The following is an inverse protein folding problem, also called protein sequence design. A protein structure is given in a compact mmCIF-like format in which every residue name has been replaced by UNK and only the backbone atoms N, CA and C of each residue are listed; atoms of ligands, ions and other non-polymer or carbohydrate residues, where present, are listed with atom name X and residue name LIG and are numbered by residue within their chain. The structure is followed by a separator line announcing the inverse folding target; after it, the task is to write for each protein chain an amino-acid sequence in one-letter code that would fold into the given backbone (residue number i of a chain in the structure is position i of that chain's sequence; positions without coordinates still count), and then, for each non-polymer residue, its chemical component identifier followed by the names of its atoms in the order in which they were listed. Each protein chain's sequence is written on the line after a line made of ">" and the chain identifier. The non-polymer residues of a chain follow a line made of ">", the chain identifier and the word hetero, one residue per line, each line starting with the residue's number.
data_IF_895180400877
#
_entry.id   IF_895180400877
#
_cell.length_a   1.000
_cell.length_b   1.000
_cell.length_c   1.000
_cell.angle_alpha   90.00
_cell.angle_beta   90.00
_cell.angle_gamma   90.00
#
_symmetry.space_group_name_H-M   'P 1'
#
loop_
_entity.id
_entity.type
_entity.pdbx_description
1 polymer ?
#
# COMPACT_ATOMS: atom_id res chain seq x y z
N UNK A 1 8.29 5.93 2.98
CA UNK A 1 7.91 6.69 1.79
C UNK A 1 9.50 6.58 1.21
N UNK A 2 9.53 7.20 -0.44
CA UNK A 2 10.24 7.21 -1.14
C UNK A 2 10.69 8.62 -2.13
N UNK A 3 12.21 9.01 -1.71
CA UNK A 3 12.33 10.24 -2.64
C UNK A 3 12.04 10.20 -3.82
N UNK A 4 12.58 11.42 -4.29
CA UNK A 4 12.38 11.41 -6.65
C UNK A 4 13.35 10.28 -6.43
N UNK A 5 12.94 9.39 -7.82
CA UNK A 5 12.89 8.12 -8.13
C UNK A 5 13.81 8.90 -9.53
N UNK A 6 15.00 8.24 -9.38
CA UNK A 6 16.20 8.30 -10.53
C UNK A 6 15.71 7.03 -11.32
N UNK A 7 15.64 7.17 -12.93
CA UNK A 7 15.58 6.40 -14.09
C UNK A 7 16.57 6.18 -15.09
N UNK A 8 17.47 5.51 -15.27
CA UNK A 8 18.01 5.56 -17.06
C UNK A 8 18.01 4.20 -17.72
N UNK A 9 17.69 4.43 -19.08
CA UNK A 9 17.95 3.54 -20.08
C UNK A 9 18.98 3.16 -20.70
N UNK A 10 19.33 1.67 -20.51
CA UNK A 10 20.89 1.77 -21.13
C UNK A 10 21.10 0.37 -21.74
N UNK A 11 22.34 -0.26 -22.33
CA UNK A 11 22.22 -1.59 -23.15
C UNK A 11 22.42 -2.76 -22.14
N UNK A 12 22.52 -2.61 -20.72
CA UNK A 12 22.13 -3.68 -19.69
C UNK A 12 23.86 -3.56 -19.18
N UNK A 13 24.50 -2.64 -19.48
CA UNK A 13 25.95 -3.13 -18.73
C UNK A 13 26.22 -1.17 -17.41
N UNK A 14 25.57 -0.52 -17.87
CA UNK A 14 25.21 -0.07 -16.75
C UNK A 14 24.85 -0.08 -15.32
N UNK A 15 26.05 -0.42 -14.21
CA UNK A 15 25.47 -0.98 -13.21
C UNK A 15 25.01 0.35 -11.84
N UNK A 16 24.01 0.26 -11.27
CA UNK A 16 23.74 0.69 -10.21
C UNK A 16 24.51 0.86 -8.72
N UNK A 17 24.46 -0.59 -8.86
CA UNK A 17 25.14 -1.21 -7.68
C UNK A 17 25.13 -2.65 -7.24
N UNK A 18 26.73 -3.20 -7.14
CA UNK A 18 26.34 -4.78 -6.14
C UNK A 18 26.47 -5.04 -5.54
N UNK A 19 25.44 -6.14 -4.81
CA UNK A 19 25.43 -6.86 -3.92
C UNK A 19 26.88 -6.99 -3.33
N UNK A 20 27.13 -6.79 -2.12
CA UNK A 20 28.35 -6.71 -1.11
C UNK A 20 29.81 -6.23 -1.61
N UNK A 21 29.49 -5.41 -2.72
CA UNK A 21 30.73 -4.17 -2.79
C UNK A 21 30.38 -3.00 -2.29
N UNK A 22 30.98 -2.20 -2.14
CA UNK A 22 30.72 -0.75 -1.78
C UNK A 22 30.10 -0.05 -2.71
N UNK A 23 29.05 0.67 -1.80
CA UNK A 23 28.66 2.04 -2.82
C UNK A 23 29.29 2.76 -3.36
N UNK A 24 29.21 3.08 -4.63
CA UNK A 24 29.48 4.37 -5.29
C UNK A 24 29.53 5.83 -4.77
N UNK A 25 30.33 7.15 -4.81
CA UNK A 25 29.88 8.01 -4.13
C UNK A 25 28.50 8.29 -4.95
N UNK A 26 28.37 8.17 -5.79
CA UNK A 26 27.28 8.49 -6.68
C UNK A 26 25.96 8.29 -5.78
N UNK A 27 26.02 7.06 -5.96
CA UNK A 27 24.66 5.83 -4.58
C UNK A 27 24.87 6.13 -3.40
N UNK A 28 25.79 6.50 -2.68
CA UNK A 28 25.56 7.32 -1.17
C UNK A 28 24.97 8.94 -1.33
N UNK A 29 25.25 9.50 -2.54
CA UNK A 29 24.13 10.86 -2.22
C UNK A 29 23.35 10.22 -2.48
N UNK A 30 22.37 9.64 -2.82
CA UNK A 30 21.20 9.37 -3.50
C UNK A 30 20.54 8.42 -2.51
N UNK A 31 21.53 7.37 -1.43
CA UNK A 31 21.13 6.65 -0.34
C UNK A 31 21.06 7.47 1.03
N UNK A 32 21.49 8.53 1.28
CA UNK A 32 22.01 9.68 2.05
C UNK A 32 20.89 10.78 2.02
N UNK A 33 20.88 11.08 0.57
CA UNK A 33 20.08 12.34 0.94
C UNK A 33 19.09 12.51 -0.36
N UNK A 34 18.97 11.49 -0.98
CA UNK A 34 17.81 11.69 -1.83
C UNK A 34 18.52 12.35 -3.14
N UNK A 35 19.53 12.84 -3.07
CA UNK A 35 20.41 13.59 -4.44
C UNK A 35 20.49 12.48 -5.64
N UNK A 36 20.18 12.66 -6.80
CA UNK A 36 20.26 11.96 -7.64
C UNK A 36 20.66 12.40 -8.74
N UNK A 37 21.41 13.73 -8.62
CA UNK A 37 22.67 14.42 -9.58
C UNK A 37 23.69 13.82 -10.00
N UNK A 38 24.71 12.68 -8.66
CA UNK A 38 25.23 12.40 -9.13
C UNK A 38 25.37 10.93 -9.58
N UNK A 39 24.09 10.61 -9.62
CA UNK A 39 23.56 9.15 -10.41
C UNK A 39 23.40 9.45 -12.01
N UNK A 40 22.44 10.85 -11.99
CA UNK A 40 22.43 11.02 -13.73
C UNK A 40 24.16 11.34 -14.54
N UNK A 41 25.24 11.96 -13.45
CA UNK A 41 26.20 12.66 -14.33
C UNK A 41 26.95 11.08 -14.42
N UNK A 42 27.02 10.17 -13.89
CA UNK A 42 27.91 8.90 -13.36
C UNK A 42 27.39 8.19 -15.01
N UNK A 43 26.35 7.81 -14.88
CA UNK A 43 24.91 7.32 -15.70
C UNK A 43 25.79 8.17 -17.18
N UNK A 44 25.61 9.27 -17.34
CA UNK A 44 25.74 9.62 -18.86
C UNK A 44 27.73 9.98 -19.47
N UNK A 45 28.24 9.78 -18.11
CA UNK A 45 29.50 9.43 -18.39
C UNK A 45 29.97 8.23 -18.95
N UNK A 46 29.20 7.26 -18.09
CA UNK A 46 29.23 6.05 -18.57
C UNK A 46 29.78 5.38 -20.37
N UNK A 47 28.52 6.02 -21.03
CA UNK A 47 28.35 6.16 -22.37
C UNK A 47 27.09 4.41 -22.87
N UNK A 48 27.15 4.23 -21.90
CA UNK A 48 25.89 2.81 -21.48
C UNK A 48 24.56 3.22 -22.04
N UNK A 49 24.01 4.68 -21.91
CA UNK A 49 22.98 5.07 -22.26
C UNK A 49 23.01 6.45 -22.07
N UNK A 50 21.83 7.46 -22.55
CA UNK A 50 21.28 8.37 -23.11
C UNK A 50 20.56 9.51 -22.50
N UNK A 51 19.43 8.39 -22.11
CA UNK A 51 18.38 8.52 -21.65
C UNK A 51 17.64 8.73 -20.00
N UNK A 52 17.71 9.74 -19.33
CA UNK A 52 17.64 9.21 -17.77
C UNK A 52 16.42 10.94 -17.29
N UNK A 53 16.36 10.50 -16.21
CA UNK A 53 15.46 11.49 -15.42
C UNK A 53 14.95 10.93 -13.87
N UNK A 54 14.86 12.13 -13.17
CA UNK A 54 14.32 12.23 -11.84
C UNK A 54 12.76 12.69 -11.75
N UNK A 55 11.90 11.40 -11.65
CA UNK A 55 10.41 11.23 -11.81
C UNK A 55 10.42 12.00 -10.30
N UNK A 56 9.73 13.15 -10.08
CA UNK A 56 9.39 13.83 -9.16
C UNK A 56 7.96 13.26 -8.90
N UNK A 57 7.48 13.39 -7.18
CA UNK A 57 6.46 13.09 -6.98
C UNK A 57 4.93 14.06 -7.28
N UNK A 58 5.23 15.15 -7.91
CA UNK A 58 4.59 16.13 -8.75
C UNK A 58 3.15 16.61 -7.32
N UNK A 59 3.72 16.13 -6.38
CA UNK A 59 2.81 17.10 -5.01
C UNK A 59 3.34 17.99 -4.27
N UNK A 60 2.53 18.74 -3.31
CA UNK A 60 3.60 20.00 -2.58
C UNK A 60 4.50 19.06 -1.90
N UNK A 61 5.22 17.88 -1.20
CA UNK A 61 6.35 17.69 -0.47
C UNK A 61 7.15 16.95 -1.54
N UNK A 62 8.48 17.06 -1.53
CA UNK A 62 9.33 15.90 -2.68
C UNK A 62 9.00 14.69 -2.44
N UNK A 63 8.96 14.07 -1.29
CA UNK A 63 9.03 11.92 -1.55
C UNK A 63 7.44 11.90 -2.23
N UNK A 64 7.62 10.42 -2.76
CA UNK A 64 6.77 9.66 -2.93
C UNK A 64 5.74 9.21 -1.62
N UNK A 65 4.83 9.57 -1.24
CA UNK A 65 3.65 9.01 0.03
C UNK A 65 3.26 7.58 -0.48
N UNK A 66 3.28 6.58 0.54
CA UNK A 66 2.31 5.15 -0.15
C UNK A 66 1.16 5.72 -0.82
N UNK A 67 1.56 4.94 -2.05
CA UNK A 67 0.43 5.07 -2.75
C UNK A 67 0.40 6.17 -3.98
N UNK A 68 1.01 7.42 -3.64
CA UNK A 68 1.41 8.41 -5.18
C UNK A 68 1.77 7.88 -5.96
N UNK A 69 1.33 7.68 -7.29
CA UNK A 69 1.94 7.85 -8.48
C UNK A 69 2.62 8.90 -8.91
N UNK A 70 4.00 8.58 -9.66
CA UNK A 70 4.63 9.68 -10.48
C UNK A 70 5.00 8.95 -11.63
N UNK A 71 4.75 10.33 -12.41
CA UNK A 71 5.34 9.07 -14.27
C UNK A 71 5.97 10.14 -15.00
N UNK A 72 6.90 9.88 -16.16
CA UNK A 72 7.70 10.72 -17.19
C UNK A 72 7.33 10.04 -18.23
N UNK A 73 7.62 10.61 -19.41
CA UNK A 73 7.33 10.22 -20.76
C UNK A 73 8.81 10.14 -21.67
N UNK A 74 8.95 9.25 -21.90
CA UNK A 74 10.38 9.31 -22.63
C UNK A 74 10.34 9.25 -24.74
N UNK A 75 11.07 9.31 -25.22
CA UNK A 75 11.13 8.97 -26.83
C UNK A 75 12.35 8.38 -26.70
N UNK A 76 12.25 6.52 -27.16
CA UNK A 76 13.08 5.62 -27.17
C UNK A 76 13.02 4.99 -28.60
N UNK A 77 13.93 4.93 -29.25
CA UNK A 77 14.16 4.11 -30.63
C UNK A 77 14.70 2.28 -29.66
N UNK A 78 13.45 1.53 -29.70
CA UNK A 78 13.49 0.30 -29.32
C UNK A 78 14.77 -0.69 -30.33
N UNK A 79 15.04 -0.01 -31.42
CA UNK A 79 16.49 -0.84 -32.35
C UNK A 79 17.86 -0.33 -31.61
N UNK A 80 17.79 1.03 -31.09
CA UNK A 80 19.11 0.85 -30.46
C UNK A 80 19.33 0.16 -29.09
N UNK A 81 20.41 -0.05 -28.86
CA UNK A 81 20.77 -1.20 -27.94
C UNK A 81 21.04 -0.28 -26.31
N UNK A 82 20.84 1.13 -26.72
CA UNK A 82 20.97 1.88 -24.72
C UNK A 82 19.94 1.79 -24.78
N UNK A 83 18.94 1.89 -25.24
CA UNK A 83 17.49 1.80 -24.50
C UNK A 83 17.11 0.19 -23.88
N UNK A 84 17.86 -0.52 -24.34
CA UNK A 84 17.10 -2.11 -24.07
C UNK A 84 16.79 -2.35 -22.89
N UNK A 85 17.54 -1.81 -21.63
CA UNK A 85 17.21 -1.96 -20.04
C UNK A 85 17.10 -0.58 -19.21
N UNK A 86 16.52 -1.24 -18.25
CA UNK A 86 15.91 0.13 -17.67
C UNK A 86 16.24 -0.34 -15.98
N UNK A 87 16.97 0.52 -15.25
CA UNK A 87 17.83 0.71 -14.02
C UNK A 87 16.71 1.93 -13.27
N UNK A 88 16.84 1.60 -11.95
CA UNK A 88 16.13 2.90 -11.28
C UNK A 88 17.09 2.82 -9.88
N UNK A 89 16.51 3.87 -9.52
CA UNK A 89 16.99 4.14 -7.53
C UNK A 89 16.29 5.82 -6.98
N UNK A 90 16.23 4.80 -5.79
CA UNK A 90 15.37 5.82 -4.71
C UNK A 90 15.80 5.57 -3.02
N UNK A 91 16.12 6.49 -2.62
CA UNK A 91 16.01 6.54 -1.23
C UNK A 91 14.58 5.95 -0.14
N UNK A 92 14.76 5.18 0.64
CA UNK A 92 13.71 4.92 1.84
C UNK A 92 13.59 5.85 2.78
N UNK A 93 12.59 6.39 2.74
CA UNK A 93 12.61 7.57 3.61
C UNK A 93 11.21 7.28 4.93
N UNK A 94 11.85 7.62 6.24
CA UNK A 94 13.29 8.02 6.58
C UNK A 94 14.55 7.03 6.75
N UNK A 95 15.64 6.89 6.76
CA UNK A 95 16.98 5.85 6.94
C UNK A 95 17.73 6.94 6.84
N UNK A 96 19.02 6.26 7.25
CA UNK A 96 20.24 6.86 7.01
C UNK A 96 20.95 6.87 5.70
N UNK A 97 21.09 4.88 5.30
CA UNK A 97 21.17 5.09 3.75
C UNK A 97 20.21 4.37 2.91
N UNK A 98 19.04 3.86 3.67
CA UNK A 98 18.16 2.59 2.59
C UNK A 98 18.03 2.91 1.34
N UNK A 99 18.03 2.35 0.78
CA UNK A 99 17.44 2.41 -0.40
C UNK A 99 16.92 1.04 -1.44
N UNK A 100 16.65 1.63 -2.41
CA UNK A 100 16.12 0.54 -3.31
C UNK A 100 16.53 0.77 -4.97
N UNK A 101 17.07 -0.39 -5.51
CA UNK A 101 17.24 -0.16 -6.92
C UNK A 101 17.73 -1.64 -7.59
N UNK A 102 17.35 -1.61 -8.95
CA UNK A 102 17.63 -2.76 -9.14
C UNK A 102 19.59 -3.25 -9.49
N UNK A 103 19.77 -4.36 -8.53
CA UNK A 103 20.83 -4.40 -9.29
C UNK A 103 21.57 -5.60 -10.11
N UNK A 104 20.62 -6.37 -10.92
CA UNK A 104 21.21 -6.81 -11.92
C UNK A 104 20.53 -5.71 -12.66
N UNK A 105 21.64 -5.14 -13.96
CA UNK A 105 21.58 -4.36 -15.00
C UNK A 105 20.20 -4.86 -16.21
N UNK A 106 19.95 -6.21 -16.17
CA UNK A 106 19.24 -6.69 -17.16
C UNK A 106 17.94 -7.38 -16.61
N UNK A 107 17.51 -6.96 -15.46
CA UNK A 107 16.05 -7.29 -15.00
C UNK A 107 15.24 -6.82 -15.52
N UNK A 108 15.30 -5.69 -16.02
CA UNK A 108 13.89 -4.90 -16.50
C UNK A 108 14.23 -4.59 -17.79
N UNK A 109 14.06 -5.57 -18.59
CA UNK A 109 14.26 -5.38 -20.15
C UNK A 109 12.77 -4.65 -20.65
N UNK A 110 13.28 -3.22 -21.24
CA UNK A 110 12.76 -2.72 -21.76
C UNK A 110 12.30 -3.31 -23.81
N UNK A 111 12.90 -3.22 -24.46
CA UNK A 111 12.74 -3.98 -25.79
C UNK A 111 13.40 -5.09 -26.43
N UNK A 112 12.78 -6.15 -26.55
CA UNK A 112 13.95 -7.39 -27.26
C UNK A 112 14.57 -7.37 -27.95
N UNK A 113 15.01 -8.15 -28.64
CA UNK A 113 16.24 -7.88 -29.80
C UNK A 113 15.79 -7.29 -31.33
N UNK A 114 14.34 -7.86 -31.64
CA UNK A 114 13.87 -7.32 -32.51
C UNK A 114 13.18 -5.85 -32.38
N UNK A 115 13.38 -5.09 -31.33
CA UNK A 115 12.79 -3.78 -31.04
C UNK A 115 11.53 -3.64 -30.64
N UNK A 116 10.98 -4.56 -30.28
CA UNK A 116 9.90 -4.46 -29.73
C UNK A 116 9.83 -4.18 -27.79
N UNK A 117 8.37 -3.13 -27.97
CA UNK A 117 8.58 -3.17 -26.17
C UNK A 117 8.00 -4.00 -24.92
N UNK A 118 8.33 -4.67 -24.10
CA UNK A 118 8.28 -5.17 -23.60
C UNK A 118 7.73 -4.40 -22.51
N UNK A 119 6.27 -4.05 -22.61
CA UNK A 119 4.97 -3.74 -21.68
C UNK A 119 5.23 -4.73 -20.19
N UNK A 120 6.18 -4.43 -19.51
CA UNK A 120 6.10 -4.74 -18.48
C UNK A 120 5.55 -4.19 -16.73
N UNK A 121 5.53 -4.88 -15.63
CA UNK A 121 5.24 -4.37 -14.59
C UNK A 121 6.19 -4.64 -13.67
N UNK A 122 7.06 -4.17 -12.81
CA UNK A 122 8.45 -4.64 -11.94
C UNK A 122 7.76 -4.27 -10.51
N UNK A 123 7.41 -5.05 -9.54
CA UNK A 123 7.36 -4.87 -8.46
C UNK A 123 8.28 -5.02 -7.18
N UNK A 124 8.59 -3.65 -6.54
CA UNK A 124 9.45 -3.74 -5.70
C UNK A 124 9.26 -3.94 -4.06
N UNK A 125 9.28 -5.48 -3.65
CA UNK A 125 9.35 -5.75 -2.49
C UNK A 125 10.28 -5.52 -1.35
N UNK A 126 9.80 -5.28 -0.20
CA UNK A 126 10.59 -5.23 1.14
C UNK A 126 12.28 -5.70 1.32
N UNK A 127 11.76 -6.78 0.75
CA UNK A 127 12.85 -7.75 0.47
C UNK A 127 13.96 -7.00 -0.39
N UNK A 128 13.72 -6.11 -1.35
CA UNK A 128 14.61 -5.10 -1.69
C UNK A 128 15.02 -4.24 -1.71
N UNK A 129 15.17 -3.72 -0.55
CA UNK A 129 15.20 -2.69 0.23
C UNK A 129 16.99 -3.03 1.13
N UNK A 130 17.96 -2.15 0.48
CA UNK A 130 18.99 -1.97 0.49
C UNK A 130 19.36 -1.20 1.47
N UNK A 131 20.65 -1.79 2.45
CA UNK A 131 21.32 -0.82 3.05
C UNK A 131 22.52 -0.22 1.87
N UNK A 132 23.54 1.14 1.68
CA UNK A 132 24.26 1.57 0.85
C UNK A 132 25.55 0.87 1.63
N UNK A 133 25.84 0.68 2.96
CA UNK A 133 26.63 0.64 4.07
C UNK A 133 27.23 1.65 4.03
N UNK A 134 27.17 2.94 4.18
CA UNK A 134 27.42 4.16 4.22
C UNK A 134 27.74 5.02 5.13
N UNK A 135 26.22 4.54 5.96
CA UNK A 135 26.34 5.36 7.34
C UNK A 135 25.92 3.86 8.54
N UNK A 136 25.48 4.17 9.40
CA UNK A 136 25.37 3.39 10.62
C UNK A 136 23.86 3.61 10.32
N UNK A 137 22.90 2.59 10.54
CA UNK A 137 21.41 2.47 10.63
C UNK A 137 21.14 2.91 12.57
N UNK A 138 21.62 4.05 12.78
CA UNK A 138 21.40 4.23 14.49
C UNK A 138 19.79 4.93 14.53
N UNK A 139 19.13 5.47 13.31
CA UNK A 139 17.73 6.18 13.51
C UNK A 139 17.78 7.47 14.27
N UNK A 140 18.79 8.37 14.49
CA UNK A 140 19.17 9.31 15.73
C UNK A 140 18.77 10.28 14.75
N UNK A 141 17.32 11.36 15.44
CA UNK A 141 16.60 12.17 14.46
C UNK A 141 17.57 12.94 13.66
N UNK A 142 19.05 13.91 14.03
CA UNK A 142 19.63 14.59 13.93
C UNK A 142 20.15 14.48 12.59
N UNK A 143 20.47 12.98 12.36
CA UNK A 143 21.53 12.76 11.02
C UNK A 143 20.49 11.58 10.20
N UNK A 144 19.22 11.00 10.85
CA UNK A 144 18.33 10.42 9.90
C UNK A 144 17.59 11.52 8.91
N UNK A 145 17.54 11.43 7.31
CA UNK A 145 16.75 11.83 6.51
C UNK A 145 15.21 11.97 6.87
N UNK A 146 14.41 13.14 6.58
CA UNK A 146 12.73 13.26 7.27
C UNK A 146 12.53 13.59 8.27
N UNK A 147 13.83 12.58 9.53
CA UNK A 147 13.63 13.00 10.77
C UNK A 147 13.56 14.31 11.26
N UNK A 148 15.05 14.87 11.02
CA UNK A 148 15.51 15.78 12.09
C UNK A 148 16.60 16.06 10.99
N UNK A 149 17.17 15.91 9.86
CA UNK A 149 18.32 15.72 9.45
C UNK A 149 18.72 17.70 9.04
N UNK A 150 19.35 18.50 9.39
CA UNK A 150 19.51 19.60 9.08
C UNK A 150 20.08 20.25 7.93
N UNK A 151 21.17 19.28 7.72
CA UNK A 151 22.30 19.11 6.16
C UNK A 151 22.47 18.00 5.91
N UNK A 152 22.70 17.25 4.53
CA UNK A 152 23.52 16.25 4.01
C UNK A 152 24.33 16.21 4.37
N UNK A 153 24.57 14.57 4.65
CA UNK A 153 25.73 13.50 4.66
C UNK A 153 26.49 13.99 6.26
N UNK A 154 25.46 13.58 7.63
CA UNK A 154 26.08 13.71 8.57
C UNK A 154 25.68 12.82 9.96
N UNK A 155 25.43 11.54 9.20
CA UNK A 155 25.41 10.14 9.75
C UNK A 155 27.05 9.72 10.14
N UNK A 156 27.20 8.79 10.95
CA UNK A 156 28.07 7.74 11.38
C UNK A 156 28.63 7.13 10.08
N UNK A 157 30.05 7.69 10.00
CA UNK A 157 30.35 6.72 8.62
C UNK A 157 30.85 5.35 8.79
N UNK A 158 30.34 3.99 8.38
CA UNK A 158 30.44 2.43 8.26
C UNK A 158 31.57 1.99 7.83
N UNK A 159 31.82 2.51 6.67
CA UNK A 159 32.57 2.15 5.63
C UNK A 159 32.35 0.42 5.23
N UNK A 160 30.64 0.12 4.86
CA UNK A 160 30.34 -1.17 4.79
C UNK A 160 30.39 -1.36 3.16
N UNK A 161 29.60 -2.53 3.02
CA UNK A 161 29.25 -2.76 1.50
C UNK A 161 27.43 -3.17 1.36
N UNK A 162 27.36 -2.35 0.20
CA UNK A 162 25.81 -3.26 -0.04
C UNK A 162 25.39 -4.25 0.13
N UNK A 163 24.19 -4.18 1.13
CA UNK A 163 23.57 -5.59 1.61
C UNK A 163 21.97 -5.34 1.92
N UNK A 164 21.09 -6.38 1.85
CA UNK A 164 19.96 -6.09 2.03
C UNK A 164 19.84 -5.83 3.91
N UNK A 165 18.94 -4.58 3.76
CA UNK A 165 18.71 -3.95 4.65
C UNK A 165 17.73 -4.41 5.52
N UNK A 166 18.51 -4.44 7.45
CA UNK A 166 18.25 -5.27 8.23
C UNK A 166 16.64 -5.24 8.76
N UNK A 167 15.72 -4.32 8.13
CA UNK A 167 15.40 -3.62 9.11
C UNK A 167 15.20 -2.29 9.95
N UNK A 168 14.08 -1.48 10.29
CA UNK A 168 14.11 -0.76 11.18
C UNK A 168 14.69 -1.22 12.62
N UNK A 169 14.94 -0.25 13.12
CA UNK A 169 15.03 -0.87 15.21
C UNK A 169 13.96 -0.82 15.33
N UNK A 170 13.74 -1.53 16.36
CA UNK A 170 12.16 -2.31 17.21
C UNK A 170 12.23 -1.48 18.03
N UNK A 171 10.33 -1.80 17.71
CA UNK A 171 9.66 -0.42 18.68
C UNK A 171 9.40 -0.44 19.80
N UNK A 172 9.40 0.84 20.60
CA UNK A 172 9.59 1.35 21.67
C UNK A 172 10.90 1.72 21.94
N UNK A 173 12.21 1.99 21.21
CA UNK A 173 13.42 2.10 21.46
C UNK A 173 13.72 3.47 20.72
N UNK A 174 12.23 4.36 20.39
CA UNK A 174 12.46 5.61 19.73
C UNK A 174 13.08 5.85 18.91
N UNK A 175 12.99 5.15 17.88
CA UNK A 175 13.34 4.85 16.46
C UNK A 175 11.90 5.12 15.22
N UNK A 176 12.49 4.67 13.78
CA UNK A 176 11.61 5.24 12.90
C UNK A 176 9.94 4.10 13.01
N UNK A 177 10.03 3.45 13.32
CA UNK A 177 8.67 2.60 13.81
C UNK A 177 7.81 2.74 14.92
N UNK A 178 8.66 3.73 15.87
CA UNK A 178 8.08 4.26 17.05
C UNK A 178 6.96 5.89 16.81
N UNK A 179 7.39 6.47 15.10
CA UNK A 179 6.67 7.44 14.70
C UNK A 179 5.50 7.11 14.14
N UNK A 180 4.44 8.26 14.75
CA UNK A 180 2.97 7.96 13.88
C UNK A 180 2.63 7.51 12.77
N UNK A 181 3.44 7.67 12.00
CA UNK A 181 3.37 7.87 10.47
C UNK A 181 4.34 7.22 9.78
N UNK A 182 5.35 6.35 10.35
CA UNK A 182 5.86 5.25 9.78
C UNK A 182 5.60 3.88 11.02
N UNK A 183 4.67 4.02 11.98
CA UNK A 183 4.31 2.57 12.92
C UNK A 183 4.20 1.64 11.39
N UNK A 184 3.58 1.25 10.28
CA UNK A 184 3.46 0.72 9.55
C UNK A 184 4.21 0.64 8.50
N UNK A 185 5.71 0.75 8.78
CA UNK A 185 7.26 1.05 7.58
C UNK A 185 7.83 -0.25 7.79
N UNK A 186 7.01 -1.14 8.72
CA UNK A 186 8.28 -2.37 8.90
C UNK A 186 8.27 -3.28 7.56
N UNK A 187 9.13 -2.78 6.62
CA UNK A 187 9.67 -3.48 5.00
C UNK A 187 9.93 -4.90 5.06
N UNK A 188 10.51 -5.52 6.40
CA UNK A 188 11.11 -6.92 6.85
C UNK A 188 9.98 -7.66 6.90
N UNK A 189 8.71 -7.25 6.90
CA UNK A 189 7.29 -8.15 6.96
C UNK A 189 7.27 -9.12 5.44
N UNK A 190 6.86 -10.37 5.48
CA UNK A 190 6.79 -11.05 4.53
C UNK A 190 5.45 -10.36 3.46
N UNK A 191 6.10 -10.39 2.49
CA UNK A 191 4.98 -9.94 1.07
C UNK A 191 4.95 -8.35 1.21
N UNK A 192 5.63 -7.58 2.10
CA UNK A 192 5.60 -6.03 2.37
C UNK A 192 6.01 -5.33 0.76
N UNK A 193 5.18 -4.52 0.61
CA UNK A 193 5.51 -4.12 -0.94
C UNK A 193 5.89 -2.50 -1.29
N UNK A 194 6.75 -2.12 -1.63
CA UNK A 194 7.27 -0.86 -1.66
C UNK A 194 6.42 -0.23 -2.77
N UNK A 195 6.88 -0.48 -3.81
CA UNK A 195 6.51 0.14 -5.03
C UNK A 195 6.59 -0.60 -6.14
N UNK A 196 5.21 0.12 -7.05
CA UNK A 196 5.42 -0.86 -8.48
C UNK A 196 5.76 0.24 -9.71
N UNK A 197 6.59 -0.16 -10.48
CA UNK A 197 7.16 0.53 -12.02
C UNK A 197 6.04 -0.38 -12.52
N UNK A 198 5.91 0.47 -13.86
CA UNK A 198 4.91 0.01 -14.87
C UNK A 198 5.46 0.27 -15.94
N UNK A 199 5.88 0.17 -17.09
CA UNK A 199 6.26 0.61 -18.56
C UNK A 199 4.74 0.24 -19.65
N UNK A 200 4.70 1.51 -20.39
CA UNK A 200 3.55 1.10 -21.12
C UNK A 200 3.73 1.93 -22.38
N UNK A 201 3.20 1.92 -23.55
CA UNK A 201 3.65 2.80 -24.97
C UNK A 201 2.45 4.60 -24.26
N UNK A 202 3.15 5.36 -24.22
CA UNK A 202 3.22 6.91 -24.00
C UNK A 202 1.36 6.55 -24.61
N UNK A 203 0.52 7.88 -24.38
CA UNK A 203 -0.91 7.71 -24.97
C UNK A 203 -0.69 9.35 -26.31
N UNK A 204 -0.73 8.45 -27.28
CA UNK A 204 -0.33 9.45 -28.87
C UNK A 204 -1.66 9.34 -29.42
N UNK A 205 -2.32 10.69 -29.67
CA UNK A 205 -3.22 10.48 -30.74
C UNK A 205 -3.01 10.68 -31.87
N UNK A 206 -3.27 9.39 -32.72
CA UNK A 206 -3.15 9.07 -34.23
C UNK A 206 -4.15 9.46 -35.13
N UNK A 207 -5.28 10.44 -34.61
CA UNK A 207 -5.97 10.61 -35.87
C UNK A 207 -6.79 11.65 -35.15
N UNK A 208 -7.18 12.92 -35.58
CA UNK A 208 -8.04 13.95 -35.56
C UNK A 208 -9.05 14.73 -36.66
N UNK A 209 -9.91 14.13 -36.38
CA UNK A 209 -10.82 14.72 -37.72
C UNK A 209 -12.31 15.47 -37.42
N UNK A 210 -12.95 16.16 -37.95
CA UNK A 210 -14.29 16.74 -37.77
C UNK A 210 -15.24 16.57 -38.78
N UNK A 211 -16.20 16.31 -38.25
CA UNK A 211 -17.38 16.08 -39.09
C UNK A 211 -19.03 16.71 -38.56
N UNK A 212 -19.30 17.72 -39.04
CA UNK A 212 -20.01 18.63 -38.68
C UNK A 212 -19.98 19.20 -37.09
N UNK A 213 -20.41 18.98 -36.34
CA UNK A 213 -20.46 19.41 -35.01
C UNK A 213 -19.69 18.69 -34.14
N UNK A 214 -19.07 17.72 -34.26
CA UNK A 214 -18.08 16.68 -33.32
C UNK A 214 -16.74 16.45 -34.24
N UNK A 215 -15.95 16.44 -32.92
CA UNK A 215 -14.37 16.24 -33.51
C UNK A 215 -14.56 14.54 -32.92
N UNK A 216 -13.60 14.08 -33.60
CA UNK A 216 -13.37 12.57 -33.64
C UNK A 216 -12.07 12.30 -33.13
N UNK A 217 -11.64 11.84 -32.27
CA UNK A 217 -10.26 11.55 -31.87
C UNK A 217 -9.72 9.94 -31.96
N UNK A 218 -8.88 9.55 -32.83
CA UNK A 218 -7.94 8.56 -32.14
C UNK A 218 -6.82 8.18 -31.66
N UNK A 219 -6.82 7.44 -30.80
CA UNK A 219 -4.74 7.23 -30.34
C UNK A 219 -4.47 5.94 -30.24
N UNK A 220 -3.65 6.10 -29.64
CA UNK A 220 -2.61 4.56 -29.44
C UNK A 220 -1.68 4.35 -28.06
N UNK A 221 -1.86 3.48 -27.61
CA UNK A 221 -1.09 3.34 -26.41
C UNK A 221 -1.27 3.79 -25.26
N UNK A 222 -1.01 4.19 -24.08
CA UNK A 222 -1.48 4.34 -23.07
C UNK A 222 -1.92 3.38 -21.65
N UNK A 223 -2.93 3.29 -20.90
CA UNK A 223 -3.21 2.27 -20.01
C UNK A 223 -4.89 2.71 -19.98
N UNK A 224 -5.71 1.87 -20.70
CA UNK A 224 -7.14 2.03 -20.17
C UNK A 224 -7.87 1.95 -18.75
N UNK A 225 -8.52 2.42 -18.32
CA UNK A 225 -9.86 3.19 -19.34
C UNK A 225 -8.76 4.45 -19.41
N UNK A 226 -9.24 5.63 -20.57
CA UNK A 226 -8.77 6.71 -20.79
C UNK A 226 -9.95 7.45 -20.54
N UNK A 227 -9.78 8.68 -20.20
CA UNK A 227 -10.73 10.23 -20.01
C UNK A 227 -10.41 11.35 -21.07
N UNK A 228 -11.53 11.20 -21.52
CA UNK A 228 -11.59 12.58 -23.07
C UNK A 228 -11.94 14.03 -21.76
N UNK A 229 -11.06 15.05 -22.30
CA UNK A 229 -10.85 15.99 -21.59
C UNK A 229 -11.15 16.97 -22.52
N UNK A 230 -12.23 18.54 -21.80
CA UNK A 230 -12.07 19.30 -22.90
C UNK A 230 -11.82 21.05 -22.00
N UNK A 231 -11.33 21.76 -22.41
CA UNK A 231 -11.63 23.51 -22.04
C UNK A 231 -11.33 24.11 -22.80
N UNK A 232 -12.15 25.47 -22.80
CA UNK A 232 -11.86 26.45 -23.90
C UNK A 232 -10.98 27.28 -24.46
N UNK A 233 -9.55 27.38 -23.49
CA UNK A 233 -8.45 28.22 -23.92
C UNK A 233 -7.31 27.48 -23.65
N UNK A 234 -6.08 27.31 -24.31
CA UNK A 234 -4.69 26.62 -24.16
C UNK A 234 -4.18 26.87 -22.57
N UNK A 235 -3.72 28.34 -22.54
CA UNK A 235 -3.51 28.30 -21.16
C UNK A 235 -4.46 29.04 -20.16
N UNK A 236 -5.92 28.61 -20.33
CA UNK A 236 -6.45 29.30 -18.95
C UNK A 236 -7.39 28.53 -18.91
N UNK A 237 -8.17 28.29 -17.67
CA UNK A 237 -9.13 27.13 -17.37
C UNK A 237 -8.74 25.69 -17.24
N UNK A 238 -9.54 25.38 -16.14
CA UNK A 238 -9.12 23.92 -15.81
C UNK A 238 -10.00 22.79 -16.90
N UNK A 239 -9.06 21.62 -17.59
CA UNK A 239 -9.84 20.60 -17.84
C UNK A 239 -11.13 19.92 -17.07
N UNK A 240 -12.17 19.98 -18.01
CA UNK A 240 -13.56 19.54 -17.98
C UNK A 240 -13.40 18.09 -18.51
N UNK A 241 -14.00 16.68 -18.22
CA UNK A 241 -14.20 15.87 -18.42
C UNK A 241 -15.49 15.55 -19.30
N UNK A 242 -15.20 14.97 -20.81
CA UNK A 242 -16.42 14.76 -21.46
C UNK A 242 -16.68 13.18 -21.65
N UNK A 243 -18.06 13.10 -21.53
CA UNK A 243 -18.49 11.97 -21.14
C UNK A 243 -17.69 11.11 -19.70
N UNK A 244 -18.14 9.84 -19.89
CA UNK A 244 -17.39 9.05 -19.12
C UNK A 244 -16.21 8.44 -19.87
N UNK A 245 -15.45 7.53 -18.67
CA UNK A 245 -14.31 6.60 -19.15
C UNK A 245 -14.67 6.09 -20.27
N UNK A 246 -13.57 6.08 -20.85
CA UNK A 246 -13.12 5.58 -22.43
C UNK A 246 -12.25 4.08 -22.16
N UNK A 247 -13.01 2.79 -22.55
CA UNK A 247 -11.80 1.66 -22.92
C UNK A 247 -11.60 1.40 -24.07
N UNK A 248 -11.64 2.30 -25.40
CA UNK A 248 -11.85 2.04 -26.48
C UNK A 248 -10.75 3.11 -27.03
N UNK A 249 -9.95 2.91 -28.15
CA UNK A 249 -8.23 4.36 -28.61
C UNK A 249 -9.69 5.14 -29.39
N UNK A 250 -10.27 5.24 -28.97
CA UNK A 250 -11.37 6.40 -30.11
C UNK A 250 -12.45 6.47 -29.39
N UNK A 251 -12.73 8.33 -29.38
CA UNK A 251 -13.67 9.14 -28.91
C UNK A 251 -14.29 9.91 -29.68
N UNK A 252 -15.73 10.30 -29.13
CA UNK A 252 -15.81 11.49 -30.52
C UNK A 252 -16.58 12.94 -29.56
N UNK A 253 -16.36 14.09 -29.58
CA UNK A 253 -16.69 14.65 -28.44
C UNK A 253 -18.04 16.08 -29.48
N UNK A 254 -18.89 16.71 -29.18
CA UNK A 254 -19.28 17.80 -29.80
C UNK A 254 -18.66 19.21 -29.76
N UNK A 255 -18.96 19.71 -30.85
CA UNK A 255 -18.40 21.35 -30.37
C UNK A 255 -18.97 22.40 -30.59
N UNK A 256 -19.80 22.15 -29.53
CA UNK A 256 -20.94 23.34 -29.33
C UNK A 256 -20.37 24.68 -28.92
N UNK A 257 -18.76 25.03 -28.66
CA UNK A 257 -18.15 26.22 -28.76
C UNK A 257 -16.91 26.03 -29.98
N UNK A 258 -17.04 27.78 -30.33
CA UNK A 258 -16.23 27.66 -31.49
C UNK A 258 -14.92 27.55 -31.75
N UNK A 259 -13.94 27.19 -30.26
CA UNK A 259 -13.33 27.01 -30.20
C UNK A 259 -12.86 26.28 -28.89
N UNK A 260 -12.69 24.79 -28.91
CA UNK A 260 -12.78 24.03 -27.85
C UNK A 260 -11.08 22.98 -27.89
N UNK A 261 -10.57 22.86 -26.93
CA UNK A 261 -9.42 22.53 -26.85
C UNK A 261 -9.54 20.82 -26.43
N UNK A 262 -9.13 19.47 -27.05
CA UNK A 262 -9.18 18.51 -26.21
C UNK A 262 -8.01 17.79 -26.05
N UNK A 263 -8.00 16.87 -24.85
CA UNK A 263 -6.97 15.89 -24.66
C UNK A 263 -7.41 14.83 -24.29
N UNK A 264 -7.22 13.56 -24.71
CA UNK A 264 -6.91 12.28 -23.72
C UNK A 264 -6.00 11.82 -22.44
N UNK A 265 -6.22 11.61 -21.78
CA UNK A 265 -5.20 11.19 -20.71
C UNK A 265 -5.80 9.68 -20.30
N UNK A 266 -4.67 8.89 -19.89
CA UNK A 266 -4.64 7.87 -19.23
C UNK A 266 -5.89 8.40 -17.98
N UNK A 267 -6.74 7.89 -18.15
CA UNK A 267 -8.06 7.90 -16.42
C UNK A 267 -7.41 7.84 -15.55
N UNK A 268 -6.95 8.29 -14.38
CA UNK A 268 -7.51 7.70 -13.40
C UNK A 268 -8.31 6.79 -13.55
N UNK A 269 -8.13 5.82 -13.10
CA UNK A 269 -8.93 4.53 -13.10
C UNK A 269 -10.56 5.26 -12.01
N UNK A 270 -11.52 5.18 -13.19
CA UNK A 270 -12.57 5.48 -12.84
C UNK A 270 -12.83 3.75 -12.23
N UNK A 271 -12.03 3.53 -10.71
CA UNK A 271 -12.67 2.47 -10.79
C UNK A 271 -14.08 2.66 -10.06
N UNK A 272 -14.52 1.34 -10.16
CA UNK A 272 -16.02 2.02 -10.14
C UNK A 272 -16.35 2.22 -9.13
N UNK A 273 -17.42 3.31 -8.62
CA UNK A 273 -17.42 3.86 -7.13
C UNK A 273 -18.15 3.16 -6.20
N UNK A 274 -18.37 1.88 -6.36
CA UNK A 274 -18.34 0.53 -5.56
C UNK A 274 -17.39 -0.80 -6.16
N UNK A 275 -16.83 -1.23 -4.97
CA UNK A 275 -16.17 -3.17 -5.54
C UNK A 275 -17.32 -3.89 -4.59
N UNK A 276 -17.28 -5.18 -5.22
CA UNK A 276 -18.03 -6.10 -4.28
C UNK A 276 -16.81 -7.15 -3.82
N UNK A 277 -16.76 -7.66 -2.81
CA UNK A 277 -15.69 -8.15 -2.21
C UNK A 277 -15.94 -9.05 -1.32
N UNK A 278 -15.43 -10.87 -1.41
CA UNK A 278 -15.71 -11.51 -0.60
C UNK A 278 -14.27 -11.41 0.51
N UNK A 279 -14.36 -11.09 1.72
CA UNK A 279 -13.84 -11.64 3.07
C UNK A 279 -14.22 -12.92 3.31
N UNK A 280 -12.70 -14.30 3.21
CA UNK A 280 -12.74 -15.13 3.55
C UNK A 280 -11.72 -14.99 5.25
N UNK A 281 -12.69 -15.66 6.08
CA UNK A 281 -11.58 -15.59 7.33
C UNK A 281 -11.32 -17.14 7.32
N UNK A 282 -9.81 -17.69 7.48
CA UNK A 282 -9.48 -19.22 7.25
C UNK A 282 -8.55 -19.06 8.99
N UNK A 283 -9.41 -19.27 9.67
CA UNK A 283 -8.98 -19.60 11.08
C UNK A 283 -7.89 -20.93 11.81
N UNK A 284 -6.79 -20.62 11.90
CA UNK A 284 -5.74 -21.56 12.16
C UNK A 284 -5.04 -21.61 13.73
N UNK A 285 -6.04 -21.41 14.30
CA UNK A 285 -6.08 -21.85 15.81
C UNK A 285 -6.53 -23.13 16.60
N UNK A 286 -5.69 -23.39 17.19
CA UNK A 286 -5.22 -25.44 17.22
C UNK A 286 -4.74 -25.67 18.07
N UNK A 287 -4.92 -26.96 18.69
CA UNK A 287 -3.97 -27.18 19.57
C UNK A 287 -2.61 -27.40 19.03
N UNK A 288 -2.26 -27.68 18.17
CA UNK A 288 -0.53 -27.15 17.46
C UNK A 288 -0.52 -25.86 17.35
N UNK A 289 -1.22 -24.65 17.23
CA UNK A 289 -0.68 -23.65 17.03
C UNK A 289 -0.39 -22.70 18.23
N UNK A 290 -1.99 -23.09 19.21
CA UNK A 290 -1.80 -22.49 20.76
C UNK A 290 -1.98 -23.50 21.52
N UNK A 291 -0.82 -24.43 21.72
CA UNK A 291 -0.91 -25.47 22.78
C UNK A 291 -1.56 -25.38 24.34
N UNK A 292 -1.28 -23.65 24.50
CA UNK A 292 -1.03 -23.89 25.95
C UNK A 292 -2.73 -23.72 26.06
N UNK A 293 -3.33 -24.48 27.44
CA UNK A 293 -4.80 -24.33 27.63
C UNK A 293 -5.85 -24.66 26.63
N UNK A 294 -5.40 -25.04 25.73
CA UNK A 294 -6.15 -25.10 24.33
C UNK A 294 -7.69 -25.69 24.76
N UNK A 295 -8.84 -24.59 24.37
CA UNK A 295 -10.25 -25.64 24.93
C UNK A 295 -10.73 -26.75 23.68
N UNK A 296 -11.90 -26.82 24.40
CA UNK A 296 -12.13 -28.69 23.31
C UNK A 296 -13.13 -28.21 22.95
N UNK A 297 -13.53 -26.95 22.88
CA UNK A 297 -15.16 -26.19 22.09
C UNK A 297 -14.31 -25.26 21.26
N UNK A 298 -13.39 -25.21 20.16
CA UNK A 298 -13.12 -23.45 19.72
C UNK A 298 -13.61 -23.51 18.68
N UNK A 299 -13.92 -21.70 18.84
CA UNK A 299 -15.01 -21.67 17.93
C UNK A 299 -14.82 -20.15 17.75
N UNK A 300 -15.58 -19.68 16.70
CA UNK A 300 -15.07 -18.09 16.55
C UNK A 300 -17.14 -17.74 16.27
N UNK A 301 -17.33 -16.85 16.79
CA UNK A 301 -18.75 -16.09 16.68
C UNK A 301 -19.05 -15.54 15.54
N UNK A 302 -20.14 -15.60 14.80
CA UNK A 302 -20.53 -14.62 13.73
C UNK A 302 -19.68 -13.66 13.21
N UNK A 303 -19.40 -13.39 11.95
CA UNK A 303 -18.59 -12.27 11.64
C UNK A 303 -19.48 -10.93 12.33
N UNK A 304 -19.05 -9.69 12.45
CA UNK A 304 -20.32 -8.38 12.54
C UNK A 304 -18.74 -7.35 12.19
N UNK A 305 -19.62 -6.06 11.51
CA UNK A 305 -18.60 -5.01 10.67
C UNK A 305 -19.31 -4.08 10.36
N UNK A 306 -18.66 -3.43 9.69
CA UNK A 306 -19.52 -1.86 8.50
C UNK A 306 -18.01 -1.25 7.75
N UNK A 307 -18.80 -1.18 6.73
CA UNK A 307 -18.09 -0.32 5.49
C UNK A 307 -18.14 0.90 5.90
N UNK A 308 -17.56 1.95 6.27
CA UNK A 308 -17.67 3.13 7.12
C UNK A 308 -16.13 4.60 6.16
N UNK A 309 -16.38 6.00 6.59
CA UNK A 309 -15.76 6.09 6.34
C UNK A 309 -14.59 6.87 7.65
N UNK A 310 -13.82 7.75 7.34
CA UNK A 310 -12.97 8.24 8.28
C UNK A 310 -13.20 8.77 9.80
N UNK A 311 -15.06 9.50 8.97
CA UNK A 311 -15.49 10.32 10.17
C UNK A 311 -16.17 9.09 11.78
N UNK A 312 -15.88 7.79 11.42
CA UNK A 312 -16.29 6.75 11.95
C UNK A 312 -15.33 5.66 12.84
N UNK A 313 -15.30 5.34 13.93
CA UNK A 313 -14.27 4.07 14.31
C UNK A 313 -14.99 2.99 14.80
N UNK A 314 -15.15 1.71 14.45
CA UNK A 314 -16.19 1.07 14.92
C UNK A 314 -15.16 0.41 16.17
N UNK A 315 -14.18 0.23 16.42
CA UNK A 315 -13.39 0.07 17.55
C UNK A 315 -12.06 -0.23 17.23
N UNK A 316 -10.46 0.35 17.76
CA UNK A 316 -9.15 0.43 17.77
C UNK A 316 -8.55 0.29 18.64
N UNK A 317 -7.13 -0.43 18.76
CA UNK A 317 -6.45 -0.26 19.97
C UNK A 317 -6.05 0.98 20.65
N UNK A 318 -6.22 1.04 22.13
CA UNK A 318 -5.95 2.47 23.01
C UNK A 318 -7.36 3.00 22.99
N UNK A 319 -8.54 2.54 21.90
CA UNK A 319 -10.00 2.76 22.16
C UNK A 319 -10.97 2.31 23.73
N UNK A 320 -12.11 2.30 24.08
CA UNK A 320 -12.23 1.87 25.13
C UNK A 320 -13.54 1.07 24.18
N UNK A 321 -14.00 -0.53 24.56
CA UNK A 321 -14.83 -1.30 23.99
C UNK A 321 -16.45 0.08 23.96
N UNK A 322 -16.96 0.51 23.06
CA UNK A 322 -18.50 0.19 22.56
C UNK A 322 -19.03 -0.40 23.53
N UNK A 323 -20.36 -0.59 24.38
CA UNK A 323 -21.38 -1.54 24.48
C UNK A 323 -22.02 -2.45 23.61
N UNK A 324 -21.24 -2.44 21.96
CA UNK A 324 -21.68 -3.53 20.82
C UNK A 324 -20.50 -3.99 20.95
N UNK A 325 -19.36 -3.46 21.09
CA UNK A 325 -18.04 -4.76 20.54
C UNK A 325 -17.46 -5.37 22.33
N UNK A 326 -18.09 -4.92 23.40
CA UNK A 326 -18.02 -5.43 24.64
C UNK A 326 -19.17 -6.94 24.51
N UNK A 327 -20.68 -6.70 24.29
CA UNK A 327 -21.23 -7.71 24.03
C UNK A 327 -20.52 -8.72 23.02
N UNK A 328 -20.52 -8.10 22.10
CA UNK A 328 -19.82 -9.13 20.95
C UNK A 328 -18.73 -9.73 21.58
N UNK A 329 -17.78 -9.63 22.04
CA UNK A 329 -16.45 -9.95 22.79
C UNK A 329 -16.57 -10.74 24.22
N UNK A 330 -17.44 -10.46 24.68
CA UNK A 330 -18.17 -11.51 25.67
C UNK A 330 -19.07 -12.89 25.70
N UNK A 331 -19.64 -12.53 24.59
CA UNK A 331 -21.00 -12.99 23.98
C UNK A 331 -21.29 -13.98 23.04
N UNK A 332 -20.30 -12.90 21.81
CA UNK A 332 -20.84 -13.62 20.31
C UNK A 332 -21.72 -13.03 19.63
N UNK A 333 -22.74 -11.94 20.66
CA UNK A 333 -24.21 -11.31 20.15
C UNK A 333 -23.87 -10.27 19.25
N UNK A 334 -24.49 -10.13 18.36
CA UNK A 334 -24.40 -8.78 17.46
C UNK A 334 -25.21 -7.82 17.80
N UNK A 335 -26.03 -8.11 18.08
CA UNK A 335 -27.05 -7.09 18.43
C UNK A 335 -26.69 -5.46 18.78
N UNK A 336 -26.04 -5.58 19.87
CA UNK A 336 -25.71 -3.70 20.03
C UNK A 336 -25.10 -3.50 19.36
N UNK A 337 -24.17 -4.51 19.19
CA UNK A 337 -23.01 -3.66 17.74
C UNK A 337 -23.53 -3.49 16.56
N UNK A 338 -24.76 -3.94 15.96
CA UNK A 338 -25.78 -3.80 15.09
C UNK A 338 -26.44 -2.79 14.96
N UNK A 339 -26.86 -2.28 16.62
CA UNK A 339 -27.41 -1.10 16.75
C UNK A 339 -26.00 0.28 16.30
N UNK A 340 -25.17 -0.26 17.05
CA UNK A 340 -24.42 0.91 16.64
C UNK A 340 -24.36 1.49 15.13
N UNK A 341 -23.47 0.28 14.52
CA UNK A 341 -23.47 0.37 13.25
C UNK A 341 -25.01 1.46 12.38
N UNK A 342 -26.10 0.91 12.45
CA UNK A 342 -27.02 1.39 12.08
C UNK A 342 -27.47 2.90 12.12
N UNK A 343 -26.90 3.16 13.64
CA UNK A 343 -26.92 4.49 13.83
C UNK A 343 -25.63 5.21 13.13
N UNK A 344 -24.65 4.98 12.79
CA UNK A 344 -23.37 5.12 11.79
C UNK A 344 -23.56 5.40 10.40
N UNK A 345 -24.86 4.42 9.98
CA UNK A 345 -25.16 4.49 8.83
C UNK A 345 -26.24 5.97 8.25
N UNK A 346 -27.25 5.95 9.52
CA UNK A 346 -28.09 6.60 9.80
C UNK A 346 -27.64 8.28 10.27
N UNK A 347 -26.36 8.37 10.63
CA UNK A 347 -25.66 9.63 10.45
C UNK A 347 -24.43 9.56 9.23
N UNK A 348 -24.42 8.88 8.23
CA UNK A 348 -23.84 9.10 7.00
C UNK A 348 -22.20 8.67 7.22
N UNK A 349 -21.56 8.55 8.35
CA UNK A 349 -20.66 7.97 8.50
C UNK A 349 -20.11 6.18 7.89
N UNK A 350 -21.38 5.56 8.33
CA UNK A 350 -21.70 4.05 7.97
C UNK A 350 -22.14 4.05 6.79
N UNK A 351 -22.01 2.60 6.06
CA UNK A 351 -22.80 2.78 4.62
C UNK A 351 -23.41 1.13 4.87
N UNK A 352 -22.38 -0.41 4.60
CA UNK A 352 -23.16 -1.33 4.96
C UNK A 352 -22.94 -1.95 5.60
N UNK A 353 -24.05 -2.36 6.49
CA UNK A 353 -23.71 -3.52 7.95
C UNK A 353 -23.33 -4.50 7.30
N UNK A 354 -21.98 -5.48 7.38
CA UNK A 354 -21.26 -6.34 7.76
C UNK A 354 -21.97 -7.75 8.54
N UNK A 355 -22.58 -8.55 8.16
CA UNK A 355 -22.72 -9.75 8.83
C UNK A 355 -22.89 -11.02 8.42
N UNK A 356 -22.10 -11.93 8.58
CA UNK A 356 -21.47 -13.41 8.38
C UNK A 356 -21.74 -14.42 9.20
N UNK A 357 -21.88 -15.75 8.83
CA UNK A 357 -21.64 -16.69 9.61
C UNK A 357 -20.01 -16.90 10.54
N UNK A 358 -19.79 -17.69 11.32
CA UNK A 358 -19.19 -17.78 12.25
C UNK A 358 -18.20 -19.38 12.60
N UNK A 359 -17.06 -19.42 12.56
CA UNK A 359 -16.67 -20.79 12.69
C UNK A 359 -17.46 -22.05 13.64
N UNK A 360 -18.08 -22.50 13.61
CA UNK A 360 -18.07 -23.49 14.24
C UNK A 360 -17.73 -24.84 15.18
N UNK A 361 -16.63 -24.82 14.69
CA UNK A 361 -15.41 -25.66 15.18
C UNK A 361 -13.92 -24.67 14.58
N UNK A 362 -13.23 -24.71 15.04
CA UNK A 362 -11.60 -23.62 14.66
C UNK A 362 -10.95 -25.05 14.57
N UNK A 363 -9.16 -25.26 13.70
CA UNK A 363 -9.72 -24.46 12.40
C UNK A 363 -10.79 -24.58 11.94
N UNK A 364 -11.34 -23.74 10.70
CA UNK A 364 -11.90 -23.81 9.95
C UNK A 364 -12.19 -22.50 8.84
N UNK A 365 -13.24 -22.53 7.82
CA UNK A 365 -13.37 -21.18 6.90
C UNK A 365 -15.14 -20.98 7.43
N UNK A 366 -14.71 -19.51 7.22
CA UNK A 366 -16.27 -18.90 6.85
C UNK A 366 -16.31 -18.07 6.02
N UNK A 367 -17.28 -17.46 5.05
CA UNK A 367 -16.76 -16.14 4.18
C UNK A 367 -18.31 -15.31 4.27
N UNK A 368 -18.09 -13.98 3.84
CA UNK A 368 -18.76 -12.99 4.24
C UNK A 368 -18.74 -12.15 2.32
N UNK A 369 -19.93 -12.08 1.43
CA UNK A 369 -19.52 -11.47 0.28
C UNK A 369 -19.88 -9.48 0.85
N UNK A 370 -19.16 -8.64 0.72
CA UNK A 370 -20.23 -7.51 0.83
C UNK A 370 -19.69 -6.09 -0.47
N UNK A 371 -20.72 -5.63 -0.33
CA UNK A 371 -20.33 -4.05 -1.40
C UNK A 371 -20.00 -2.89 -0.58
N UNK A 372 -19.20 -2.01 -1.48
CA UNK A 372 -18.65 -0.86 -0.77
C UNK A 372 -18.24 0.04 -1.34
N UNK A 373 -18.06 0.89 -1.24
CA UNK A 373 -18.26 2.63 -2.31
C UNK A 373 -16.96 3.45 -1.62
N UNK A 374 -16.62 3.95 -2.73
CA UNK A 374 -14.92 5.18 -2.39
C UNK A 374 -15.49 5.87 -1.37
N UNK A 375 -16.88 6.57 -1.29
CA UNK A 375 -17.34 7.24 -0.17
C UNK A 375 -16.87 6.71 1.18
N UNK A 376 -16.86 5.41 1.39
CA UNK A 376 -16.80 4.55 2.29
C UNK A 376 -15.76 3.51 2.27
N UNK A 377 -14.45 3.77 2.11
CA UNK A 377 -13.71 3.19 1.68
C UNK A 377 -12.84 1.78 2.47
N UNK A 378 -13.36 2.41 3.92
CA UNK A 378 -12.84 1.45 4.86
C UNK A 378 -13.50 0.55 5.46
N UNK A 379 -12.92 -0.74 6.10
CA UNK A 379 -13.98 -2.05 6.18
C UNK A 379 -13.09 -2.03 7.82
N UNK A 380 -14.28 -1.71 8.54
CA UNK A 380 -13.92 -2.82 10.46
C UNK A 380 -15.01 -4.01 10.45
N UNK A 381 -13.99 -4.95 10.95
CA UNK A 381 -14.61 -6.26 10.71
C UNK A 381 -14.44 -6.94 12.50
N UNK A 382 -14.96 -7.71 12.91
CA UNK A 382 -14.85 -8.65 14.00
C UNK A 382 -15.02 -9.52 14.17
N UNK A 383 -14.91 -10.64 15.45
CA UNK A 383 -15.57 -11.88 15.64
C UNK A 383 -14.42 -12.36 16.90
N UNK A 384 -15.39 -13.07 17.44
CA UNK A 384 -15.09 -13.43 18.96
C UNK A 384 -14.27 -14.72 19.18
N UNK A 385 -13.24 -14.31 19.77
CA UNK A 385 -12.91 -15.99 20.35
C UNK A 385 -13.32 -16.83 21.14
N UNK A 386 -14.01 -17.88 21.22
CA UNK A 386 -14.98 -18.79 22.11
C UNK A 386 -14.08 -20.44 22.14
N UNK A 387 -14.34 -19.89 23.70
CA UNK A 387 -14.74 -19.59 24.30
C UNK A 387 -13.33 -18.71 25.04
N UNK A 388 -13.47 -17.81 25.24
CA UNK A 388 -12.64 -16.56 26.20
C UNK A 388 -13.61 -15.39 27.02
N UNK A 389 -12.91 -14.70 27.65
CA UNK A 389 -13.43 -13.47 28.60
C UNK A 389 -13.98 -12.53 27.81
N UNK A 390 -13.04 -11.63 27.09
CA UNK A 390 -13.46 -11.08 26.60
C UNK A 390 -12.64 -10.70 25.21
N UNK A 391 -12.27 -11.92 24.82
CA UNK A 391 -11.34 -11.56 23.45
C UNK A 391 -12.19 -12.13 22.12
N UNK A 392 -11.47 -11.23 21.24
CA UNK A 392 -11.64 -11.16 19.49
C UNK A 392 -10.78 -10.80 18.85
N UNK A 393 -10.71 -10.85 17.57
CA UNK A 393 -10.34 -11.25 16.25
C UNK A 393 -10.78 -9.78 15.43
N UNK A 394 -10.26 -9.06 14.62
CA UNK A 394 -10.65 -8.74 13.46
C UNK A 394 -9.85 -7.34 12.93
N UNK A 395 -10.05 -6.75 12.01
CA UNK A 395 -9.29 -5.57 11.08
C UNK A 395 -10.12 -4.29 11.80
N UNK A 396 -9.68 -3.19 12.00
CA UNK A 396 -10.07 -1.70 11.82
C UNK A 396 -9.85 -0.77 10.67
N UNK A 397 -10.65 -0.15 10.39
CA UNK A 397 -10.34 1.37 9.52
C UNK A 397 -9.49 0.43 8.22
N UNK A 398 -9.85 -0.56 7.83
CA UNK A 398 -8.86 -1.07 6.67
C UNK A 398 -9.44 -0.53 5.39
N UNK A 399 -8.45 0.57 5.00
CA UNK A 399 -8.73 0.57 3.53
C UNK A 399 -8.61 -0.28 2.57
N UNK A 400 -9.65 -0.49 1.87
CA UNK A 400 -10.27 -1.04 0.49
C UNK A 400 -9.39 -0.49 -0.77
N UNK A 401 -10.09 0.96 -0.76
CA UNK A 401 -9.95 1.66 -2.14
C UNK A 401 -8.47 2.83 -1.58
N UNK A 402 -7.19 2.43 -2.21
CA UNK A 402 -6.05 3.36 -1.76
C UNK A 402 -5.41 4.00 -3.44
N UNK A 403 -5.18 5.20 -3.30
CA UNK A 403 -4.85 5.41 -4.50
C UNK A 403 -5.62 5.77 -5.68
N UNK A 404 -7.00 5.79 -5.72
CA UNK A 404 -7.76 5.77 -6.38
C UNK A 404 -7.81 4.77 -7.36
N UNK A 405 -7.90 3.73 -6.40
CA UNK A 405 -7.98 1.96 -6.69
C UNK A 405 -8.93 0.93 -5.67
N UNK A 406 -9.66 -0.02 -6.10
CA UNK A 406 -9.95 -0.93 -5.49
C UNK A 406 -8.18 -2.42 -5.21
N UNK A 407 -8.14 -2.58 -3.77
CA UNK A 407 -7.39 -3.43 -3.79
C UNK A 407 -7.84 -5.11 -4.39
N UNK A 408 -7.06 -5.54 -5.28
CA UNK A 408 -7.52 -6.85 -5.90
C UNK A 408 -7.39 -7.63 -4.84
N UNK A 409 -6.85 -8.33 -3.90
CA UNK A 409 -6.33 -9.35 -3.11
C UNK A 409 -5.58 -8.38 -2.05
N UNK A 410 -6.39 -8.55 -0.77
CA UNK A 410 -5.51 -8.09 0.43
C UNK A 410 -5.89 -9.10 1.81
N UNK A 411 -4.44 -9.42 1.69
CA UNK A 411 -4.17 -10.37 3.14
C UNK A 411 -3.95 -9.95 4.98
N UNK A 412 -4.70 -10.22 5.80
CA UNK A 412 -4.77 -9.44 6.91
C UNK A 412 -4.45 -10.70 8.22
N UNK A 413 -3.12 -10.84 8.55
CA UNK A 413 -3.10 -11.77 10.00
C UNK A 413 -3.98 -11.36 10.98
N UNK A 414 -4.73 -11.99 11.38
CA UNK A 414 -5.68 -11.78 13.00
C UNK A 414 -4.80 -12.27 13.89
N UNK A 415 -4.73 -11.31 14.92
CA UNK A 415 -4.26 -11.13 16.12
C UNK A 415 -5.44 -10.78 17.17
N UNK A 416 -5.40 -11.75 18.46
CA UNK A 416 -6.24 -11.62 19.49
C UNK A 416 -5.86 -10.29 20.01
N UNK A 417 -7.46 -9.88 20.49
CA UNK A 417 -7.32 -8.18 20.91
C UNK A 417 -8.41 -8.43 22.24
N UNK A 418 -8.11 -7.66 23.32
CA UNK A 418 -8.76 -7.82 24.83
C UNK A 418 -9.69 -6.87 24.88
N UNK A 419 -11.11 -6.76 25.08
CA UNK A 419 -12.32 -5.77 25.02
C UNK A 419 -11.65 -4.89 26.05
N UNK A 420 -10.89 -5.18 27.10
CA UNK A 420 -10.73 -4.40 28.36
C UNK A 420 -12.11 -4.48 29.22
N UNK A 421 -12.62 -5.30 29.27
CA UNK A 421 -14.28 -5.43 30.21
C UNK A 421 -14.75 -6.57 30.91
N UNK A 422 -13.62 -7.65 30.41
CA UNK A 422 -13.41 -8.69 31.57
C UNK A 422 -11.62 -9.19 32.12
N UNK A 423 -11.78 -9.57 33.82
CA UNK A 423 -9.96 -9.52 33.70
C UNK A 423 -9.79 -11.13 33.72
N UNK A 424 -10.62 -11.91 33.21
CA UNK A 424 -10.29 -13.53 33.24
C UNK A 424 -8.93 -13.33 32.49
N UNK A 425 -8.24 -14.79 32.58
CA UNK A 425 -6.78 -14.63 32.12
C UNK A 425 -6.62 -16.04 31.17
N UNK A 426 -7.53 -17.01 30.70
CA UNK A 426 -7.45 -17.96 30.11
C UNK A 426 -9.10 -17.96 29.47
N UNK A 427 -9.24 -19.01 28.63
CA UNK A 427 -10.39 -19.29 27.60
C UNK A 427 -10.95 -19.69 28.57
N UNK A 428 -11.37 -20.12 29.36
CA UNK A 428 -12.56 -21.13 30.67
C UNK A 428 -12.47 -20.50 31.71
N UNK A 429 -11.99 -18.85 31.61
CA UNK A 429 -12.05 -17.95 33.14
C UNK A 429 -13.45 -17.91 33.31
N UNK A 430 -14.01 -17.83 34.53
CA UNK A 430 -15.03 -17.49 35.02
C UNK A 430 -15.55 -15.75 35.31
N UNK A 431 -16.53 -15.27 34.57
CA UNK A 431 -16.67 -13.70 34.55
C UNK A 431 -16.23 -12.45 35.60
N UNK A 432 -15.56 -12.07 34.87
CA UNK A 432 -14.74 -11.21 36.05
C UNK A 432 -14.49 -9.69 35.16
N UNK A 433 -15.51 -8.87 35.44
CA UNK A 433 -15.65 -7.78 35.08
C UNK A 433 -14.67 -6.48 35.43
N UNK A 434 -13.88 -6.02 34.05
CA UNK A 434 -13.08 -5.02 34.31
C UNK A 434 -13.15 -3.63 35.08
N UNK A 435 -13.23 -3.03 36.29
CA UNK A 435 -13.60 -2.14 36.83
C UNK A 435 -11.91 -0.86 37.38
N UNK A 436 -11.86 -0.05 36.43
CA UNK A 436 -12.49 0.68 35.33
C UNK A 436 -12.34 -0.47 34.17
N UNK A 437 -13.25 -0.14 33.17
CA UNK A 437 -12.84 -0.51 31.70
C UNK A 437 -11.47 -0.25 31.68
N UNK A 438 -11.06 -0.58 30.89
CA UNK A 438 -9.66 -0.56 29.92
C UNK A 438 -9.86 -0.44 28.37
N UNK A 439 -8.46 0.51 27.84
CA UNK A 439 -9.07 0.11 26.38
C UNK A 439 -8.49 -0.83 25.77
N UNK A 440 -9.27 -0.86 24.61
CA UNK A 440 -8.97 -2.54 23.61
C UNK A 440 -7.30 -2.15 23.40
N UNK A 441 -6.72 -3.70 23.85
CA UNK A 441 -4.96 -3.92 23.89
C UNK A 441 -4.82 -5.39 22.83
N UNK A 442 -3.82 -5.12 22.32
CA UNK A 442 -3.71 -6.60 21.42
C UNK A 442 -3.06 -7.49 23.26
N UNK A 443 -3.83 -8.77 22.36
CA UNK A 443 -3.01 -9.56 23.55
C UNK A 443 -1.66 -9.90 23.16
N UNK A 444 -0.49 -10.18 24.17
CA UNK A 444 0.50 -10.22 23.98
C UNK A 444 1.42 -10.93 24.89
N UNK A 445 0.25 -12.27 25.45
CA UNK A 445 0.30 -12.73 26.49
C UNK A 445 -0.17 -14.43 26.42
N UNK A 446 0.35 -15.62 27.61
CA UNK A 446 -0.46 -16.48 27.38
C UNK A 446 -1.84 -16.20 28.09
N UNK A 447 -2.86 -17.02 27.25
CA UNK A 447 -2.09 -18.62 26.32
C UNK A 447 -2.34 -18.18 24.89
N UNK A 448 -2.57 -17.27 23.96
CA UNK A 448 -2.34 -17.25 22.89
C UNK A 448 -1.25 -16.29 22.17
N UNK A 449 -0.47 -16.60 23.23
CA UNK A 449 1.25 -16.18 22.89
C UNK A 449 2.11 -17.08 23.70
N UNK A 450 2.52 -17.98 23.22
CA UNK A 450 3.24 -19.11 24.11
C UNK A 450 4.20 -19.61 23.25
N UNK A 451 5.05 -19.04 22.19
CA UNK A 451 6.18 -19.27 21.42
C UNK A 451 6.56 -17.92 20.56
N UNK A 452 7.67 -17.57 20.32
CA UNK A 452 8.34 -16.68 19.85
C UNK A 452 8.88 -17.11 18.29
N UNK A 453 8.77 -16.70 16.76
CA UNK A 453 7.47 -15.28 16.99
C UNK A 453 5.71 -15.94 17.12
N UNK A 454 5.16 -14.67 17.24
CA UNK A 454 3.75 -15.33 17.76
C UNK A 454 3.00 -15.36 16.64
N UNK A 455 1.99 -16.69 16.29
CA UNK A 455 1.38 -16.91 15.56
C UNK A 455 -0.24 -16.48 15.16
N UNK A 456 -0.29 -16.08 14.05
CA UNK A 456 -1.81 -15.62 14.12
C UNK A 456 -2.99 -16.55 14.20
N UNK A 457 -3.87 -16.63 14.64
CA UNK A 457 -5.16 -16.90 14.96
C UNK A 457 -6.25 -17.39 13.77
N UNK A 458 -5.01 -16.61 12.42
CA UNK A 458 -5.83 -17.18 10.98
C UNK A 458 -5.55 -15.69 9.96
N UNK A 459 -6.77 -15.53 9.14
CA UNK A 459 -6.05 -14.85 8.87
C UNK A 459 -7.73 -14.05 7.72
N UNK A 460 -7.67 -12.45 7.95
CA UNK A 460 -9.41 -12.12 6.37
C UNK A 460 -7.97 -12.41 5.27
N UNK A 461 -8.85 -12.42 4.59
CA UNK A 461 -8.52 -12.48 2.83
C UNK A 461 -9.40 -11.53 2.29
N UNK A 462 -9.70 -10.73 2.04
CA UNK A 462 -10.35 -9.70 1.54
C UNK A 462 -9.91 -9.64 -0.52
N UNK A 463 -11.00 -10.59 -1.32
CA UNK A 463 -10.67 -10.69 -2.70
C UNK A 463 -11.97 -9.80 -3.21
N UNK A 464 -11.68 -8.84 -3.81
CA UNK A 464 -12.46 -8.46 -5.17
C UNK A 464 -13.04 -9.27 -6.24
N UNK A 465 -14.29 -9.29 -6.34
CA UNK A 465 -15.49 -9.72 -6.94
C UNK A 465 -15.71 -9.24 -8.43
N UNK A 466 -16.02 -8.16 -8.11
CA UNK A 466 -16.46 -6.80 -9.36
C UNK A 466 -15.88 -5.30 -9.02
#
# INVERSE_FOLDING_TARGET
>A
YLTPVWVGFHNGDFDVFSGGGPASAALERLAEDGDTAPLSAAFLASGQGTTETTILSGGTIPPLAPGQVASAAFTLDGNASRNRYLSFASMVIPSNDAFVGNGDPKAIMVFDSNGNLQAAEYLVMGSMVYDAGTEVNDEVPMNTAFLGQGTPDTGVVQNGVVSVHPGFNARGTGGILDQPMFENADFTAAGYRIFRISIAPALELTAISRSGDTVNLAWSGGQAPYQLQRRSALDQGDWANTGGPLNTMAATAGTADPMAYFRVVNGAHPTAQSARYRVTFNSVWSAATHPLDFPSNPHFSGLIGVTHNSSFTMWAPGLNATPGIRNMAETGSKQPLQTEVQAAITAGSGQNLLSGGGIGNSPGIVTLVFDIAQSHPLVSLTSMIAPSPDWFVGVHDLNLFANGTWAGELTVPLLGYDAGTDSGTSYGSANAVTSPAQPIQRINRPPLVGSSPAVPLGTFTFTRLE
#
